data_IF_613475679873
#
_entry.id   IF_613475679873
#
_cell.length_a   1.000
_cell.length_b   1.000
_cell.length_c   1.000
_cell.angle_alpha   90.00
_cell.angle_beta   90.00
_cell.angle_gamma   90.00
#
_symmetry.space_group_name_H-M   'P 1'
#
loop_
_entity.id
_entity.type
_entity.pdbx_description
1 polymer ?
#
# COMPACT_ATOMS: atom_id res chain seq x y z
N UNK A 1 5.12 19.34 -12.39
CA UNK A 1 4.94 19.41 -11.02
C UNK A 1 4.78 20.84 -10.84
N UNK A 2 3.87 21.63 -9.94
CA UNK A 2 4.00 22.79 -9.88
C UNK A 2 4.92 22.87 -8.60
N UNK A 3 5.04 24.45 -8.92
CA UNK A 3 5.89 24.92 -7.52
C UNK A 3 5.16 24.39 -5.92
N UNK A 4 4.30 24.69 -6.07
CA UNK A 4 3.37 24.75 -4.86
C UNK A 4 3.44 23.19 -4.22
N UNK A 5 3.32 22.13 -5.04
CA UNK A 5 3.45 20.66 -4.67
C UNK A 5 4.64 20.34 -3.49
N UNK A 6 6.09 20.67 -4.79
CA UNK A 6 7.41 20.89 -4.18
C UNK A 6 7.14 21.78 -2.83
N UNK A 7 7.11 22.49 -2.29
CA UNK A 7 6.66 23.84 -1.12
C UNK A 7 5.91 22.78 -0.18
N UNK A 8 4.84 22.08 -0.39
CA UNK A 8 4.31 20.76 0.51
C UNK A 8 4.79 19.64 1.03
N UNK A 9 5.73 18.92 0.19
CA UNK A 9 6.59 17.93 0.06
C UNK A 9 7.92 18.73 1.04
N UNK A 10 8.66 19.93 0.80
CA UNK A 10 9.12 20.22 1.80
C UNK A 10 8.55 20.27 3.50
N UNK A 11 7.56 20.61 3.60
CA UNK A 11 6.82 21.06 4.48
C UNK A 11 6.71 19.42 5.48
N UNK A 12 6.26 18.92 4.78
CA UNK A 12 5.96 17.41 5.17
C UNK A 12 7.50 16.49 5.97
N UNK A 13 8.15 17.13 4.97
CA UNK A 13 9.58 16.28 5.51
C UNK A 13 10.16 16.95 6.78
N UNK A 14 9.68 18.44 6.55
CA UNK A 14 10.13 19.40 8.10
C UNK A 14 10.22 18.17 9.40
N UNK A 15 11.73 17.71 9.90
CA UNK A 15 11.69 17.07 10.84
C UNK A 15 10.97 17.65 12.16
N UNK A 16 10.42 18.63 11.96
CA UNK A 16 9.72 19.38 13.20
C UNK A 16 8.15 18.46 13.33
N UNK A 17 7.66 17.76 11.94
CA UNK A 17 6.24 17.35 11.85
C UNK A 17 6.54 16.07 12.25
N UNK A 18 7.41 15.75 12.31
CA UNK A 18 8.29 13.88 12.58
C UNK A 18 8.03 13.78 14.43
N UNK A 19 8.73 14.81 14.70
CA UNK A 19 8.87 14.51 16.08
C UNK A 19 7.56 14.03 17.20
N UNK A 20 6.16 14.37 16.99
CA UNK A 20 5.54 13.81 17.10
C UNK A 20 5.31 12.70 17.42
N UNK A 21 4.80 11.97 15.80
CA UNK A 21 4.65 10.58 15.45
C UNK A 21 5.77 10.10 15.97
N UNK A 22 7.50 10.19 15.65
CA UNK A 22 8.09 9.32 16.70
C UNK A 22 8.26 9.62 17.97
N UNK A 23 7.99 10.45 18.69
CA UNK A 23 7.48 10.29 20.19
C UNK A 23 6.74 8.95 20.42
N UNK A 24 5.57 8.89 19.63
CA UNK A 24 4.89 8.22 19.95
C UNK A 24 4.85 7.41 19.55
N UNK A 25 5.81 6.69 18.49
CA UNK A 25 6.13 5.12 18.29
C UNK A 25 7.54 4.82 19.02
N UNK A 26 7.96 5.60 20.34
CA UNK A 26 8.84 5.39 21.00
C UNK A 26 8.26 4.64 21.93
N UNK A 27 7.40 5.68 22.62
CA UNK A 27 6.55 4.96 23.60
C UNK A 27 5.99 4.08 23.31
N UNK A 28 5.10 3.68 22.06
CA UNK A 28 4.70 2.63 21.92
C UNK A 28 5.45 0.86 21.71
N UNK A 29 6.62 1.76 21.17
CA UNK A 29 7.73 0.71 21.35
C UNK A 29 8.05 0.13 22.65
N UNK A 30 8.06 0.87 23.46
CA UNK A 30 8.50 0.86 25.05
C UNK A 30 7.68 0.06 25.34
N UNK A 31 6.36 0.17 25.31
CA UNK A 31 4.92 -0.51 25.78
C UNK A 31 5.39 -1.75 24.94
N UNK A 32 5.63 -2.17 23.75
CA UNK A 32 5.59 -3.40 23.74
C UNK A 32 7.25 -4.48 23.77
N UNK A 33 8.05 -3.96 24.62
CA UNK A 33 9.29 -3.97 24.96
C UNK A 33 9.17 -4.57 26.13
N UNK A 34 8.36 -3.64 27.05
CA UNK A 34 8.43 -3.97 28.65
C UNK A 34 8.12 -5.53 29.22
N UNK A 35 6.59 -5.65 28.23
CA UNK A 35 6.43 -6.92 28.91
C UNK A 35 7.14 -8.16 28.39
N UNK A 36 7.97 -7.91 27.23
CA UNK A 36 9.05 -8.92 26.43
C UNK A 36 10.38 -9.37 27.40
N UNK A 37 9.83 -8.10 28.05
CA UNK A 37 11.98 -8.74 29.24
C UNK A 37 11.22 -8.94 30.74
N UNK A 38 9.64 -8.83 30.83
CA UNK A 38 9.32 -9.24 31.98
C UNK A 38 9.00 -11.27 32.36
N UNK A 39 8.79 -11.29 30.96
CA UNK A 39 8.39 -12.93 30.97
C UNK A 39 9.59 -13.94 31.16
N UNK A 40 9.24 -14.43 32.27
CA UNK A 40 10.04 -15.64 32.82
C UNK A 40 10.47 -15.93 31.61
N UNK A 41 11.67 -16.44 31.27
CA UNK A 41 12.52 -17.04 30.06
C UNK A 41 12.52 -18.74 30.39
N UNK A 42 11.07 -19.21 30.33
CA UNK A 42 11.33 -20.62 30.06
C UNK A 42 12.36 -21.08 28.91
N UNK A 43 13.01 -22.10 29.75
CA UNK A 43 14.36 -22.08 28.39
C UNK A 43 13.30 -22.81 27.26
N UNK A 44 13.35 -22.07 25.91
CA UNK A 44 13.27 -22.69 25.05
C UNK A 44 14.12 -23.85 24.54
N UNK A 45 13.81 -25.09 23.96
CA UNK A 45 14.14 -26.33 23.75
C UNK A 45 14.19 -26.25 22.20
N UNK A 46 15.15 -25.92 21.36
CA UNK A 46 15.26 -25.53 20.09
C UNK A 46 14.80 -26.94 19.73
N UNK A 47 13.35 -27.43 19.61
CA UNK A 47 12.95 -28.57 19.06
C UNK A 47 12.46 -27.98 17.44
N UNK A 48 13.24 -28.93 16.74
CA UNK A 48 13.00 -29.05 15.48
C UNK A 48 11.69 -29.11 14.47
N UNK A 49 10.63 -27.69 14.05
CA UNK A 49 9.44 -28.02 13.94
C UNK A 49 9.71 -28.56 12.29
N UNK A 50 8.78 -29.80 11.76
CA UNK A 50 9.15 -30.07 10.58
C UNK A 50 7.32 -29.12 9.81
N UNK A 51 8.25 -28.90 8.46
CA UNK A 51 6.87 -28.85 7.09
C UNK A 51 5.75 -29.37 7.42
N UNK A 52 5.88 -30.96 7.61
CA UNK A 52 4.74 -31.30 7.51
C UNK A 52 4.06 -30.88 8.67
N UNK A 53 4.27 -30.88 9.80
CA UNK A 53 4.00 -30.86 10.86
C UNK A 53 2.75 -29.53 10.98
N UNK A 54 3.62 -28.47 9.96
CA UNK A 54 2.96 -27.00 10.36
C UNK A 54 1.53 -27.07 8.73
N UNK A 55 2.01 -28.13 7.79
CA UNK A 55 0.83 -28.36 6.76
C UNK A 55 -0.73 -29.26 7.45
N UNK A 56 -0.19 -29.92 8.36
CA UNK A 56 -1.15 -30.63 9.10
C UNK A 56 -2.02 -29.85 9.74
N UNK A 57 -1.15 -28.62 10.07
CA UNK A 57 -1.72 -27.82 11.68
C UNK A 57 -3.10 -26.53 10.68
N UNK A 58 -1.76 -25.66 9.43
CA UNK A 58 -2.76 -24.89 8.65
C UNK A 58 -3.79 -25.80 7.81
N UNK A 59 -3.74 -27.11 7.09
CA UNK A 59 -4.64 -27.59 6.18
C UNK A 59 -5.78 -28.41 7.51
N UNK A 60 -5.74 -28.62 8.33
CA UNK A 60 -6.99 -28.96 8.94
C UNK A 60 -7.67 -28.17 9.87
N UNK A 61 -7.08 -27.62 11.09
CA UNK A 61 -7.87 -26.86 12.14
C UNK A 61 -7.86 -25.41 11.25
N UNK A 62 -7.21 -24.95 10.92
CA UNK A 62 -6.57 -23.26 10.30
C UNK A 62 -7.07 -23.52 8.34
N UNK A 63 -7.34 -24.74 8.01
CA UNK A 63 -8.22 -24.33 6.62
C UNK A 63 -8.82 -23.05 6.44
N UNK A 64 -9.96 -23.28 6.99
CA UNK A 64 -10.71 -21.38 6.93
C UNK A 64 -9.88 -20.19 7.12
N UNK A 65 -8.62 -20.53 7.67
CA UNK A 65 -7.96 -19.11 7.42
C UNK A 65 -6.96 -18.94 6.06
N UNK A 66 -6.31 -20.35 6.09
CA UNK A 66 -6.11 -20.03 4.31
C UNK A 66 -7.08 -20.27 3.10
N UNK A 67 -8.46 -20.14 3.41
CA UNK A 67 -9.05 -20.04 2.20
C UNK A 67 -9.30 -18.42 2.23
N UNK A 68 -9.50 -18.04 3.84
CA UNK A 68 -9.90 -16.41 4.00
C UNK A 68 -8.52 -16.01 2.98
N UNK A 69 -6.95 -16.29 3.42
CA UNK A 69 -6.18 -15.47 3.05
C UNK A 69 -5.98 -15.64 1.83
N UNK A 70 -6.63 -16.76 0.87
CA UNK A 70 -6.37 -16.69 -0.74
C UNK A 70 -7.65 -15.82 -1.17
N UNK A 71 -8.77 -15.47 -0.61
CA UNK A 71 -9.88 -15.12 -0.91
C UNK A 71 -9.31 -13.21 -0.90
N UNK A 72 -8.65 -13.16 0.31
CA UNK A 72 -8.00 -11.41 0.47
C UNK A 72 -6.85 -11.37 -0.18
N UNK A 73 -5.79 -12.25 -1.03
CA UNK A 73 -4.49 -11.95 -1.75
C UNK A 73 -5.61 -12.00 -3.23
N UNK A 74 -6.63 -12.90 -3.45
CA UNK A 74 -7.78 -12.27 -4.65
C UNK A 74 -8.29 -11.06 -4.55
N UNK A 75 -8.90 -10.75 -3.87
CA UNK A 75 -9.84 -9.29 -3.38
C UNK A 75 -8.24 -7.72 -3.65
N UNK A 76 -7.14 -8.68 -2.86
CA UNK A 76 -5.75 -7.11 -2.85
C UNK A 76 -5.54 -6.91 -4.07
N UNK A 77 -5.50 -8.36 -5.31
CA UNK A 77 -5.03 -8.35 -6.75
C UNK A 77 -6.13 -7.25 -7.64
N UNK A 78 -7.43 -7.52 -7.47
CA UNK A 78 -8.78 -7.16 -7.75
C UNK A 78 -8.24 -5.25 -7.91
N UNK A 79 -8.32 -5.31 -6.43
CA UNK A 79 -8.61 -3.74 -6.29
C UNK A 79 -6.95 -3.19 -6.39
N UNK A 80 -6.04 -4.04 -6.80
CA UNK A 80 -4.81 -3.38 -7.72
C UNK A 80 -4.67 -3.33 -8.59
N UNK A 81 -5.64 -3.99 -9.18
CA UNK A 81 -5.72 -4.16 -10.73
C UNK A 81 -6.69 -2.71 -11.45
N UNK A 82 -7.96 -2.67 -10.84
CA UNK A 82 -8.61 -1.88 -10.57
C UNK A 82 -7.92 -0.46 -10.85
N UNK A 83 -7.49 0.08 -9.70
CA UNK A 83 -6.70 1.20 -9.26
C UNK A 83 -5.66 1.16 -10.17
N UNK A 84 -4.98 0.00 -10.48
CA UNK A 84 -3.39 0.52 -11.85
C UNK A 84 -4.41 0.72 -13.19
N UNK A 85 -5.52 0.61 -13.89
CA UNK A 85 -5.79 0.49 -14.79
C UNK A 85 -6.37 2.02 -15.08
N UNK A 86 -5.57 2.80 -14.61
CA UNK A 86 -5.69 4.24 -14.85
C UNK A 86 -6.19 4.47 -16.60
N UNK A 87 -7.10 5.57 -16.59
CA UNK A 87 -7.81 5.73 -17.71
C UNK A 87 -6.42 6.35 -19.12
N UNK A 88 -6.57 5.42 -20.00
CA UNK A 88 -5.76 5.55 -20.94
C UNK A 88 -6.06 6.60 -21.77
N UNK A 89 -5.33 7.70 -21.94
CA UNK A 89 -5.77 8.92 -22.43
C UNK A 89 -6.21 8.52 -23.79
N UNK A 90 -7.68 8.97 -23.76
CA UNK A 90 -8.50 8.46 -25.23
C UNK A 90 -7.50 9.56 -26.06
N UNK A 91 -7.65 9.29 -27.23
CA UNK A 91 -7.03 9.75 -28.14
C UNK A 91 -7.56 11.05 -28.64
N UNK A 92 -7.24 12.16 -28.63
CA UNK A 92 -7.96 13.36 -28.64
C UNK A 92 -8.20 13.34 -30.27
N UNK A 93 -9.36 13.70 -30.42
CA UNK A 93 -9.69 13.55 -31.83
C UNK A 93 -8.97 14.85 -32.40
N UNK A 94 -8.38 14.43 -33.50
CA UNK A 94 -7.76 15.31 -34.34
C UNK A 94 -8.70 16.92 -34.27
N UNK A 95 -7.62 17.73 -34.40
CA UNK A 95 -8.21 19.08 -34.78
C UNK A 95 -8.58 19.95 -35.99
N UNK A 96 -9.05 18.82 -36.85
CA UNK A 96 -9.09 19.18 -38.47
C UNK A 96 -10.73 19.99 -38.40
N UNK A 97 -11.37 20.13 -37.62
CA UNK A 97 -12.68 20.71 -37.31
C UNK A 97 -12.53 22.41 -37.10
N UNK A 98 -11.83 23.05 -36.90
CA UNK A 98 -11.00 24.39 -36.81
C UNK A 98 -10.09 25.03 -37.74
N UNK A 99 -9.78 23.84 -38.88
CA UNK A 99 -9.32 24.59 -40.18
C UNK A 99 -10.03 24.63 -41.27
N UNK A 100 -11.43 24.09 -41.16
CA UNK A 100 -12.91 24.27 -42.17
C UNK A 100 -13.68 25.76 -42.04
N UNK A 101 -13.38 26.01 -40.80
CA UNK A 101 -13.92 26.76 -40.08
C UNK A 101 -13.17 28.28 -40.75
N UNK A 102 -12.00 28.46 -40.83
CA UNK A 102 -11.11 29.28 -41.33
C UNK A 102 -10.96 29.50 -42.94
N UNK A 103 -11.18 28.12 -43.90
CA UNK A 103 -11.16 28.22 -44.95
C UNK A 103 -12.51 28.58 -45.48
N UNK A 104 -14.11 28.80 -44.75
CA UNK A 104 -14.95 28.96 -45.44
C UNK A 104 -15.06 30.61 -44.99
N UNK A 105 -14.36 31.36 -43.83
CA UNK A 105 -14.63 32.64 -43.72
C UNK A 105 -13.63 33.54 -44.28
N UNK A 106 -12.79 32.97 -44.81
CA UNK A 106 -11.73 33.59 -45.66
C UNK A 106 -12.35 33.43 -47.27
N UNK A 107 -13.48 33.32 -47.73
CA UNK A 107 -13.75 32.61 -48.52
C UNK A 107 -15.06 33.82 -49.29
N UNK A 108 -15.10 34.89 -48.07
CA UNK A 108 -15.98 35.38 -48.17
C UNK A 108 -15.65 37.28 -48.00
#
# INVERSE_FOLDING_TARGET
MSKAEIEQEREWLKPKTWIGPATLSAILFAMIIYPIFELPSKGIHGTVIGIKEVGITLFGPYVLVVELASILLLAGMVVAFHIGRGHAPKAKPSDDSDRTIMETEERI
#
